data_IF_663159933209
#
_entry.id   IF_663159933209
#
_cell.length_a   1.000
_cell.length_b   1.000
_cell.length_c   1.000
_cell.angle_alpha   90.00
_cell.angle_beta   90.00
_cell.angle_gamma   90.00
#
_symmetry.space_group_name_H-M   'P 1'
#
loop_
_entity.id
_entity.type
_entity.pdbx_description
1 polymer ?
#
# COMPACT_ATOMS: atom_id res chain seq x y z
N UNK A 1 14.41 -14.21 -2.57
CA UNK A 1 15.68 -13.09 -3.27
C UNK A 1 14.98 -11.92 -3.42
N UNK A 2 13.80 -11.92 -4.26
CA UNK A 2 12.86 -10.49 -4.46
C UNK A 2 12.79 -9.71 -3.33
N UNK A 3 12.85 -10.20 -1.51
CA UNK A 3 12.45 -9.50 -0.97
C UNK A 3 13.87 -8.37 -0.45
N UNK A 4 14.61 -8.93 -0.85
CA UNK A 4 16.37 -8.46 -0.35
C UNK A 4 16.26 -6.99 -0.60
N UNK A 5 15.63 -6.59 -1.87
CA UNK A 5 15.34 -5.17 -2.59
C UNK A 5 14.99 -4.35 -1.48
N UNK A 6 14.22 -4.81 -0.47
CA UNK A 6 13.13 -3.62 0.58
C UNK A 6 14.31 -3.60 1.27
N UNK A 7 14.51 -4.13 1.89
CA UNK A 7 15.41 -4.00 3.39
C UNK A 7 16.74 -3.38 2.95
N UNK A 8 17.30 -3.40 1.83
CA UNK A 8 18.68 -2.47 1.26
C UNK A 8 18.00 -1.70 0.49
N UNK A 9 17.07 -1.27 -0.13
CA UNK A 9 16.68 -0.03 -1.06
C UNK A 9 17.39 1.21 -1.07
N UNK A 10 17.61 1.92 -2.24
CA UNK A 10 17.98 2.74 -1.90
C UNK A 10 17.64 3.79 -1.19
N UNK A 11 15.87 3.42 -0.86
CA UNK A 11 14.91 5.06 -0.79
C UNK A 11 15.02 4.45 1.06
N UNK A 12 15.79 3.86 1.56
CA UNK A 12 15.72 3.07 3.01
C UNK A 12 15.77 4.51 3.92
N UNK A 13 16.05 5.68 3.65
CA UNK A 13 16.12 7.14 4.40
C UNK A 13 14.97 8.08 4.03
N UNK A 14 14.30 7.69 2.71
CA UNK A 14 13.72 8.32 1.78
C UNK A 14 11.97 9.29 2.85
N UNK A 15 12.00 10.01 2.97
CA UNK A 15 10.79 10.33 3.77
C UNK A 15 10.83 9.96 5.17
N UNK A 16 11.84 10.21 5.62
CA UNK A 16 12.88 9.73 7.30
C UNK A 16 11.72 11.07 8.10
N UNK A 17 11.41 12.42 7.37
CA UNK A 17 10.84 13.58 7.64
C UNK A 17 10.04 13.66 6.63
N UNK A 18 8.68 14.96 6.95
CA UNK A 18 7.92 15.03 5.69
C UNK A 18 8.71 15.72 4.50
N UNK A 19 8.36 15.05 3.36
CA UNK A 19 9.33 15.87 2.36
C UNK A 19 11.03 16.39 2.13
N UNK A 20 11.44 14.94 2.39
CA UNK A 20 12.60 15.29 2.97
C UNK A 20 13.27 13.62 1.88
N UNK A 21 13.00 13.47 0.92
CA UNK A 21 13.69 12.10 -0.29
C UNK A 21 14.66 12.49 -0.84
N UNK A 22 15.88 13.56 -0.44
CA UNK A 22 16.90 13.94 -1.29
C UNK A 22 16.32 13.66 -2.58
N UNK A 23 15.33 14.54 -3.25
CA UNK A 23 15.88 14.74 -4.42
C UNK A 23 15.70 16.17 -4.85
N UNK A 24 16.62 16.50 -4.03
CA UNK A 24 16.14 18.34 -4.14
C UNK A 24 17.69 18.53 -3.31
N UNK A 25 18.14 19.56 -3.59
CA UNK A 25 19.33 20.30 -2.50
C UNK A 25 18.92 20.97 -1.66
N UNK A 26 18.31 20.39 -0.22
CA UNK A 26 18.02 21.56 0.53
C UNK A 26 19.06 22.96 1.05
N UNK A 27 20.12 22.96 0.49
CA UNK A 27 20.72 24.10 0.94
C UNK A 27 20.83 25.08 -0.81
N UNK A 28 20.49 26.43 -0.27
CA UNK A 28 20.22 27.07 -1.58
C UNK A 28 21.18 27.50 -2.57
N UNK A 29 22.59 27.56 -2.08
CA UNK A 29 23.58 27.71 -2.33
C UNK A 29 24.53 26.97 -3.13
N UNK A 30 24.40 25.19 -2.67
CA UNK A 30 24.78 24.11 -3.13
C UNK A 30 23.68 24.00 -4.71
N UNK A 31 21.84 24.13 -4.19
CA UNK A 31 21.38 23.94 -5.19
C UNK A 31 21.76 25.09 -6.23
N UNK A 32 22.26 26.35 -6.36
CA UNK A 32 22.51 27.33 -6.88
C UNK A 32 23.83 26.70 -7.90
N UNK A 33 24.45 26.11 -7.06
CA UNK A 33 26.27 25.76 -7.92
C UNK A 33 25.25 24.40 -8.73
N UNK A 34 24.56 23.61 -8.40
CA UNK A 34 24.15 22.09 -8.98
C UNK A 34 23.42 22.91 -10.30
N UNK A 35 22.51 23.91 -10.02
CA UNK A 35 22.09 24.86 -11.40
C UNK A 35 23.02 24.99 -12.39
N UNK A 36 23.96 25.98 -11.67
CA UNK A 36 25.08 26.52 -12.77
C UNK A 36 25.84 25.94 -13.53
N UNK A 37 26.14 24.57 -12.88
CA UNK A 37 26.70 23.48 -13.28
C UNK A 37 26.11 22.35 -14.28
N UNK A 38 24.68 22.36 -14.17
CA UNK A 38 24.07 21.54 -15.22
C UNK A 38 23.66 20.09 -14.46
N UNK A 39 24.10 20.00 -13.54
CA UNK A 39 24.79 18.80 -12.55
C UNK A 39 22.81 18.27 -12.17
N UNK A 40 22.36 17.28 -12.20
CA UNK A 40 21.27 17.04 -11.55
C UNK A 40 21.14 16.11 -9.96
N UNK A 41 20.35 16.66 -9.40
CA UNK A 41 20.48 15.75 -8.19
C UNK A 41 20.87 14.45 -8.28
N UNK A 42 20.60 13.59 -8.81
CA UNK A 42 20.70 11.65 -8.95
C UNK A 42 22.29 12.02 -9.36
N UNK A 43 22.72 12.24 -10.29
CA UNK A 43 24.08 12.28 -10.70
C UNK A 43 25.00 12.44 -9.81
N UNK A 44 24.62 13.70 -8.91
CA UNK A 44 25.28 13.67 -7.51
C UNK A 44 25.31 12.54 -6.65
N UNK A 45 24.10 12.21 -6.08
CA UNK A 45 23.58 11.48 -4.94
C UNK A 45 24.23 10.29 -5.31
N UNK A 46 24.55 9.15 -6.98
CA UNK A 46 24.83 8.17 -7.41
C UNK A 46 26.20 8.00 -6.96
N UNK A 47 26.69 9.52 -6.39
CA UNK A 47 28.66 9.39 -6.63
C UNK A 47 28.77 9.55 -5.03
N UNK A 48 28.14 10.63 -4.25
CA UNK A 48 28.23 10.80 -3.23
C UNK A 48 27.44 10.50 -2.14
N UNK A 49 25.90 10.02 -2.33
CA UNK A 49 24.56 10.05 -1.29
C UNK A 49 23.77 11.44 -1.24
N UNK A 50 22.57 10.96 -0.89
CA UNK A 50 21.29 11.59 -1.33
C UNK A 50 21.50 13.18 -0.47
N UNK A 51 21.22 14.12 -0.80
CA UNK A 51 21.22 15.41 -0.16
C UNK A 51 20.22 15.37 0.99
N UNK A 52 20.10 14.70 1.78
CA UNK A 52 18.91 14.82 2.94
C UNK A 52 19.08 16.25 3.52
N UNK A 53 17.78 16.42 4.11
CA UNK A 53 17.80 17.71 4.77
C UNK A 53 18.10 17.51 6.40
N UNK A 54 17.42 15.85 6.62
CA UNK A 54 18.17 15.95 8.31
C UNK A 54 19.43 16.02 8.15
N UNK A 55 20.73 15.35 7.18
CA UNK A 55 21.94 14.94 7.33
C UNK A 55 22.26 16.21 7.44
N UNK A 56 22.02 17.40 6.98
CA UNK A 56 22.54 18.96 7.34
C UNK A 56 22.13 19.46 8.65
N UNK A 57 20.37 18.89 9.23
CA UNK A 57 19.87 19.26 10.79
C UNK A 57 20.70 19.32 11.43
N UNK A 58 21.42 17.88 11.78
CA UNK A 58 22.28 17.58 12.56
C UNK A 58 23.69 17.94 12.57
N UNK A 59 23.61 18.84 11.44
CA UNK A 59 25.42 19.66 11.36
C UNK A 59 25.19 21.61 12.15
N UNK A 60 23.36 21.54 12.18
CA UNK A 60 23.09 22.75 12.88
C UNK A 60 22.65 23.52 11.37
N UNK A 61 23.40 23.32 10.13
CA UNK A 61 22.90 24.07 8.97
C UNK A 61 21.54 23.56 8.43
N UNK A 62 20.77 23.35 8.66
CA UNK A 62 19.16 23.01 7.98
C UNK A 62 18.43 22.90 9.39
N UNK A 63 16.79 23.41 9.16
CA UNK A 63 15.82 23.23 10.05
C UNK A 63 15.54 21.79 9.55
N UNK A 64 14.67 20.40 10.60
CA UNK A 64 13.74 19.52 10.08
C UNK A 64 12.78 19.97 9.36
N UNK A 65 12.52 20.98 9.60
CA UNK A 65 10.80 21.73 9.06
C UNK A 65 11.03 22.24 7.66
N UNK A 66 10.35 21.47 6.76
CA UNK A 66 10.17 22.26 5.16
C UNK A 66 9.92 23.61 5.12
N UNK A 67 10.79 24.14 4.72
CA UNK A 67 10.92 25.95 4.38
C UNK A 67 11.22 26.72 5.98
N UNK A 68 11.14 26.02 6.28
CA UNK A 68 12.06 26.69 7.90
C UNK A 68 13.24 27.55 7.39
N UNK A 69 13.61 28.35 8.11
CA UNK A 69 14.31 29.27 8.56
C UNK A 69 15.79 28.12 8.88
N UNK A 70 17.46 28.80 8.74
CA UNK A 70 18.35 27.75 9.07
C UNK A 70 18.48 28.22 10.59
N UNK A 71 18.23 27.55 11.70
CA UNK A 71 18.68 27.66 12.66
C UNK A 71 19.47 28.69 13.42
N UNK A 72 18.95 30.15 13.78
CA UNK A 72 19.87 31.20 14.82
C UNK A 72 20.98 30.14 15.49
N UNK A 73 22.37 31.26 16.06
CA UNK A 73 23.39 30.57 16.57
C UNK A 73 22.52 30.28 17.97
N UNK A 74 21.53 31.14 18.86
CA UNK A 74 21.27 30.61 19.91
C UNK A 74 20.41 29.19 19.37
N UNK A 75 19.71 28.75 18.40
CA UNK A 75 19.23 27.56 18.21
C UNK A 75 20.18 26.39 17.69
N UNK A 76 21.66 27.19 17.52
CA UNK A 76 22.44 26.01 17.55
C UNK A 76 23.11 25.79 18.64
N UNK A 77 22.65 25.99 19.77
CA UNK A 77 23.00 25.37 21.45
C UNK A 77 23.11 23.98 20.52
N UNK A 78 24.44 23.90 22.23
CA UNK A 78 24.86 22.19 22.02
C UNK A 78 23.32 21.07 22.27
N UNK A 79 22.78 21.64 23.19
CA UNK A 79 21.01 21.43 23.57
C UNK A 79 20.00 21.02 23.10
N UNK A 80 20.14 21.92 21.97
CA UNK A 80 19.15 21.67 20.67
C UNK A 80 19.83 20.65 20.10
N UNK A 81 20.85 21.06 19.64
CA UNK A 81 21.81 20.08 18.45
C UNK A 81 21.66 18.23 18.80
N UNK A 82 21.96 17.99 20.15
CA UNK A 82 21.50 16.82 20.74
C UNK A 82 19.65 16.67 20.71
N UNK A 83 18.99 17.52 20.52
CA UNK A 83 17.62 16.79 20.49
C UNK A 83 17.45 16.51 18.92
N UNK A 84 17.88 17.17 18.41
CA UNK A 84 17.73 16.91 16.57
C UNK A 84 18.75 15.67 16.39
N UNK A 85 19.90 15.62 16.85
CA UNK A 85 20.51 14.19 17.02
C UNK A 85 19.27 13.13 17.02
N UNK A 86 19.05 13.00 18.79
CA UNK A 86 18.02 11.71 19.30
C UNK A 86 16.54 11.99 17.72
N UNK A 87 16.20 13.02 17.59
CA UNK A 87 15.21 12.54 16.39
C UNK A 87 15.57 11.80 15.36
N UNK A 88 16.71 12.60 14.99
CA UNK A 88 17.32 11.66 13.73
C UNK A 88 17.13 10.40 14.04
N UNK A 89 17.96 9.67 14.91
CA UNK A 89 18.18 8.13 15.42
C UNK A 89 17.45 7.61 15.50
N UNK A 90 15.93 8.24 16.67
CA UNK A 90 14.81 7.65 16.87
C UNK A 90 14.19 7.20 15.18
N UNK A 91 14.01 8.09 14.55
CA UNK A 91 13.45 8.16 13.08
C UNK A 91 13.98 7.32 11.98
N UNK A 92 15.67 6.98 12.26
CA UNK A 92 16.27 6.31 11.65
C UNK A 92 16.20 4.60 12.07
N UNK A 93 16.06 4.29 13.73
CA UNK A 93 15.85 2.99 14.25
C UNK A 93 14.21 3.18 14.00
N UNK A 94 13.34 3.86 14.16
CA UNK A 94 11.83 3.38 13.71
C UNK A 94 11.55 3.05 12.32
N UNK A 95 12.25 4.11 11.36
CA UNK A 95 12.13 3.22 9.87
C UNK A 95 12.78 1.83 9.67
N UNK A 96 13.86 1.30 10.34
CA UNK A 96 14.70 -0.38 10.34
C UNK A 96 13.73 -1.00 10.76
N UNK A 97 13.27 -0.90 12.21
CA UNK A 97 12.15 -1.68 12.61
C UNK A 97 10.77 -1.68 11.60
N UNK A 98 9.99 -0.92 11.50
CA UNK A 98 8.98 -1.13 10.17
C UNK A 98 9.60 -1.77 9.19
N UNK A 99 10.92 -1.26 8.48
CA UNK A 99 11.07 -2.22 7.53
C UNK A 99 11.47 -3.21 7.91
N UNK A 100 12.04 -4.02 8.92
CA UNK A 100 12.24 -5.21 9.29
C UNK A 100 10.92 -6.32 9.49
N UNK A 101 9.88 -5.75 9.95
CA UNK A 101 8.45 -5.69 10.19
C UNK A 101 7.95 -6.29 8.78
N UNK A 102 7.77 -4.76 7.88
CA UNK A 102 7.62 -5.20 6.37
C UNK A 102 8.05 -6.65 5.58
N UNK A 103 9.34 -6.26 5.98
CA UNK A 103 9.96 -7.98 4.95
C UNK A 103 9.77 -8.82 5.77
N UNK A 104 9.44 -9.05 6.87
CA UNK A 104 8.57 -10.60 7.16
C UNK A 104 7.27 -10.90 7.09
N UNK A 105 6.39 -9.80 7.21
CA UNK A 105 5.13 -9.99 6.37
C UNK A 105 5.21 -10.57 4.47
N UNK A 106 6.08 -10.08 4.14
CA UNK A 106 6.12 -9.79 2.51
C UNK A 106 6.67 -11.02 2.44
N UNK A 107 7.59 -12.20 3.30
CA UNK A 107 7.88 -13.53 3.17
C UNK A 107 7.01 -14.12 4.00
N UNK A 108 6.06 -13.85 4.34
CA UNK A 108 5.27 -14.38 4.72
C UNK A 108 3.99 -14.38 4.05
N UNK A 109 3.77 -14.16 2.99
CA UNK A 109 2.91 -13.65 2.29
C UNK A 109 3.50 -14.33 0.74
N UNK A 110 5.01 -14.45 0.66
CA UNK A 110 5.32 -15.28 -0.44
C UNK A 110 5.75 -16.66 -0.25
N UNK A 111 5.58 -16.92 1.20
CA UNK A 111 5.85 -18.95 1.17
C UNK A 111 4.51 -19.06 1.79
N UNK A 112 3.52 -18.58 2.20
CA UNK A 112 2.12 -19.18 3.03
C UNK A 112 1.36 -17.74 2.92
N UNK A 113 0.94 -17.73 2.06
CA UNK A 113 -0.23 -16.03 2.09
C UNK A 113 -1.24 -16.66 2.37
N UNK A 114 -2.18 -17.63 2.40
CA UNK A 114 -3.26 -18.14 3.04
C UNK A 114 -3.15 -17.98 4.71
N UNK A 115 -2.13 -18.60 5.17
CA UNK A 115 -1.89 -18.74 6.79
C UNK A 115 -1.45 -17.23 7.41
N UNK A 116 -0.72 -16.53 6.67
CA UNK A 116 -0.59 -14.93 6.69
C UNK A 116 -2.14 -14.09 6.40
N UNK A 117 -2.83 -14.27 6.25
CA UNK A 117 -3.95 -13.71 6.41
C UNK A 117 -5.10 -14.37 6.81
N UNK A 118 -5.58 -15.15 7.51
CA UNK A 118 -6.02 -16.25 8.24
C UNK A 118 -6.38 -15.46 9.38
N UNK A 119 -4.88 -14.69 9.91
CA UNK A 119 -4.97 -14.47 11.24
C UNK A 119 -6.27 -12.91 11.54
N UNK A 120 -6.44 -12.90 10.75
CA UNK A 120 -7.12 -11.56 10.80
C UNK A 120 -8.61 -11.72 10.83
N UNK A 121 -9.84 -10.77 11.20
CA UNK A 121 -11.02 -10.73 11.40
C UNK A 121 -11.73 -11.19 9.87
N UNK A 122 -11.77 -12.61 9.39
CA UNK A 122 -11.88 -12.93 7.86
C UNK A 122 -12.77 -14.23 8.41
N UNK A 123 -13.55 -14.81 7.28
CA UNK A 123 -14.31 -16.10 7.61
C UNK A 123 -12.83 -17.17 7.44
N UNK A 124 -13.70 -18.35 8.66
CA UNK A 124 -12.68 -19.05 8.80
C UNK A 124 -12.61 -20.08 7.55
N UNK A 125 -13.65 -20.05 6.58
CA UNK A 125 -13.26 -20.81 5.65
C UNK A 125 -13.63 -19.87 4.18
N UNK A 126 -12.49 -18.90 3.84
CA UNK A 126 -12.14 -18.06 2.16
C UNK A 126 -12.03 -19.63 1.21
N UNK A 127 -12.97 -19.01 0.20
CA UNK A 127 -12.87 -19.51 -1.37
C UNK A 127 -12.36 -19.06 -2.09
N UNK A 128 -11.92 -17.80 -2.33
CA UNK A 128 -10.81 -16.97 -2.88
C UNK A 128 -9.48 -17.62 -2.28
N UNK A 129 -8.22 -17.77 -3.21
CA UNK A 129 -6.93 -18.27 -2.56
C UNK A 129 -6.16 -17.66 -3.36
N UNK A 130 -5.00 -16.86 -2.88
CA UNK A 130 -4.29 -15.98 -2.66
C UNK A 130 -3.09 -17.20 -4.02
N UNK A 131 -2.76 -16.79 -5.36
CA UNK A 131 -1.91 -17.78 -6.23
C UNK A 131 -0.72 -17.28 -6.10
N UNK A 132 -0.31 -16.03 -6.41
CA UNK A 132 0.98 -15.49 -6.30
C UNK A 132 0.96 -14.58 -5.39
N UNK A 133 1.88 -14.13 -4.98
CA UNK A 133 2.16 -12.71 -4.53
C UNK A 133 3.52 -12.22 -5.20
N UNK A 134 3.75 -11.46 -5.92
CA UNK A 134 5.08 -10.70 -6.48
C UNK A 134 5.46 -9.36 -6.75
N UNK A 135 6.69 -8.67 -6.35
CA UNK A 135 6.98 -7.49 -6.84
C UNK A 135 6.88 -7.11 -8.32
N UNK A 136 6.68 -6.21 -8.50
CA UNK A 136 6.34 -6.05 -9.89
C UNK A 136 7.55 -3.92 -10.25
N UNK A 137 7.46 -4.08 -11.51
CA UNK A 137 8.40 -2.39 -11.76
C UNK A 137 6.76 -1.09 -11.43
N UNK A 138 7.02 -0.10 -11.49
CA UNK A 138 6.44 0.87 -11.16
C UNK A 138 5.56 1.08 -12.52
N UNK A 139 6.19 0.92 -13.67
CA UNK A 139 5.68 0.83 -14.90
C UNK A 139 4.68 -0.22 -15.27
N UNK A 140 4.84 -1.37 -14.94
CA UNK A 140 3.99 -2.47 -15.28
C UNK A 140 2.84 -1.97 -13.81
N UNK A 141 2.99 -1.43 -13.09
CA UNK A 141 1.89 -1.15 -12.02
C UNK A 141 0.92 0.02 -12.79
N UNK A 142 1.65 1.30 -13.14
CA UNK A 142 0.89 2.43 -13.98
C UNK A 142 0.21 1.82 -14.97
N UNK A 143 0.47 0.70 -15.91
CA UNK A 143 0.02 0.77 -16.76
C UNK A 143 -1.07 -0.29 -16.40
N UNK A 144 -1.25 -1.02 -15.34
CA UNK A 144 -1.97 -1.65 -14.67
C UNK A 144 -3.91 -1.31 -14.62
N UNK A 145 -3.00 0.04 -13.67
CA UNK A 145 -4.53 0.42 -12.92
C UNK A 145 -5.24 1.39 -13.72
N UNK A 146 -6.17 1.51 -13.03
CA UNK A 146 -7.56 2.96 -13.84
C UNK A 146 -6.78 4.04 -13.88
N UNK A 147 -7.05 5.28 -14.42
CA UNK A 147 -6.50 6.25 -14.62
C UNK A 147 -6.81 7.16 -13.75
N UNK A 148 -7.72 7.00 -12.80
CA UNK A 148 -8.17 7.73 -11.52
C UNK A 148 -6.61 7.10 -9.90
N UNK A 149 -6.80 5.91 -10.36
CA UNK A 149 -5.70 5.33 -9.76
C UNK A 149 -4.33 5.35 -9.62
N UNK A 150 -4.50 5.95 -10.88
CA UNK A 150 -2.88 6.10 -11.72
C UNK A 150 -2.48 7.95 -11.24
N UNK A 151 -3.41 8.94 -11.38
CA UNK A 151 -3.25 9.39 -10.45
C UNK A 151 -2.96 9.94 -9.28
N UNK A 152 -3.92 9.31 -8.28
CA UNK A 152 -3.73 9.00 -6.92
C UNK A 152 -2.21 8.76 -6.41
N UNK A 153 -1.58 6.89 -6.97
CA UNK A 153 -0.74 6.72 -7.01
C UNK A 153 0.64 8.14 -7.18
N UNK A 154 0.66 8.84 -8.07
CA UNK A 154 1.38 9.39 -8.51
C UNK A 154 1.45 10.72 -7.56
N UNK A 155 0.31 11.24 -7.08
CA UNK A 155 0.24 12.27 -5.76
C UNK A 155 0.47 11.43 -4.90
N UNK A 156 0.73 10.58 -4.38
CA UNK A 156 0.71 9.62 -3.13
C UNK A 156 2.26 9.48 -3.08
N UNK A 157 2.97 8.72 -4.35
CA UNK A 157 4.21 8.52 -4.24
C UNK A 157 4.63 7.33 -4.06
N UNK A 158 4.92 6.10 -4.82
CA UNK A 158 4.76 5.04 -4.06
C UNK A 158 6.39 4.22 -4.05
N UNK A 159 6.98 3.72 -3.61
CA UNK A 159 8.55 2.85 -3.17
C UNK A 159 8.40 1.86 -3.59
N UNK A 160 7.56 0.87 -3.52
CA UNK A 160 7.41 -0.38 -3.92
C UNK A 160 5.81 -0.99 -4.22
N UNK A 161 5.63 -1.75 -5.81
CA UNK A 161 5.04 -2.03 -6.51
C UNK A 161 4.54 -3.79 -6.49
N UNK A 162 3.72 -4.66 -6.14
CA UNK A 162 3.10 -5.39 -6.46
C UNK A 162 1.96 -5.82 -6.97
N UNK A 163 1.88 -7.13 -7.48
CA UNK A 163 0.78 -8.39 -7.74
C UNK A 163 0.88 -9.39 -6.95
N UNK A 164 -0.67 -9.18 -6.56
CA UNK A 164 -1.19 -10.00 -6.06
C UNK A 164 -2.14 -10.92 -7.16
N UNK A 165 -2.40 -12.05 -7.54
CA UNK A 165 -2.80 -13.16 -8.44
C UNK A 165 -3.56 -13.90 -6.94
N UNK A 166 -5.07 -13.72 -7.06
CA UNK A 166 -6.02 -14.66 -6.24
C UNK A 166 -7.27 -15.70 -7.69
N UNK A 167 -7.35 -16.72 -7.17
CA UNK A 167 -8.64 -17.22 -7.79
C UNK A 167 -9.92 -17.58 -6.66
N UNK A 168 -10.67 -17.92 -7.16
CA UNK A 168 -12.10 -17.75 -6.94
C UNK A 168 -12.66 -19.06 -7.88
N UNK A 169 -12.29 -20.20 -7.71
CA UNK A 169 -12.30 -21.70 -8.48
C UNK A 169 -14.12 -21.97 -8.91
N UNK A 170 -14.59 -21.96 -7.98
CA UNK A 170 -16.37 -21.98 -7.82
C UNK A 170 -17.05 -21.28 -9.05
N UNK A 171 -16.34 -19.92 -8.41
CA UNK A 171 -16.72 -18.98 -9.59
C UNK A 171 -16.24 -18.33 -10.51
N UNK A 172 -15.12 -19.25 -11.05
CA UNK A 172 -14.33 -18.80 -12.09
C UNK A 172 -13.82 -17.30 -12.88
N UNK A 173 -13.43 -16.80 -11.28
CA UNK A 173 -13.10 -15.43 -10.98
C UNK A 173 -11.65 -15.59 -11.15
N UNK A 174 -11.14 -14.73 -11.63
CA UNK A 174 -9.57 -14.21 -11.76
C UNK A 174 -9.09 -13.35 -10.98
N UNK A 175 -8.81 -12.56 -9.71
CA UNK A 175 -8.60 -11.41 -9.37
C UNK A 175 -7.40 -11.13 -9.29
N UNK A 176 -7.08 -10.00 -10.07
CA UNK A 176 -5.59 -9.14 -9.75
C UNK A 176 -5.69 -8.33 -9.05
N UNK A 177 -5.14 -7.77 -8.28
CA UNK A 177 -4.89 -6.92 -6.56
C UNK A 177 -3.15 -6.32 -6.87
N UNK A 178 -3.42 -4.97 -7.70
CA UNK A 178 -2.08 -4.14 -7.53
C UNK A 178 -2.19 -3.28 -6.68
N UNK A 179 -0.71 -3.48 -5.72
CA UNK A 179 -0.95 -2.63 -4.79
C UNK A 179 0.82 -1.69 -4.88
N UNK A 180 0.52 -0.38 -4.20
CA UNK A 180 1.64 0.70 -4.15
C UNK A 180 1.90 0.81 -2.58
N UNK A 181 2.94 0.60 -2.27
CA UNK A 181 3.31 0.96 -1.17
C UNK A 181 4.83 1.71 -0.72
N UNK A 182 4.52 3.06 -0.13
CA UNK A 182 5.26 4.12 0.06
C UNK A 182 6.20 3.96 1.11
N UNK A 183 7.52 4.59 1.42
CA UNK A 183 9.11 4.38 1.57
C UNK A 183 8.50 4.68 2.85
N UNK A 184 7.70 5.26 3.69
CA UNK A 184 7.62 5.63 5.20
C UNK A 184 6.23 4.67 5.80
N UNK A 185 5.87 3.76 5.18
CA UNK A 185 5.25 2.74 5.74
C UNK A 185 5.63 2.46 6.97
N UNK A 186 4.59 2.29 8.13
CA UNK A 186 3.35 1.85 7.64
C UNK A 186 2.88 3.56 8.05
N UNK A 187 3.76 4.39 8.14
CA UNK A 187 3.03 6.03 8.25
C UNK A 187 2.03 6.63 7.26
N UNK A 188 2.54 6.26 5.83
CA UNK A 188 1.34 6.32 4.94
C UNK A 188 0.84 4.76 4.41
N UNK A 189 -0.51 4.64 4.44
CA UNK A 189 -0.98 2.92 4.03
C UNK A 189 -0.85 3.00 2.21
N UNK A 190 -1.07 1.59 2.49
CA UNK A 190 -0.85 1.13 0.92
C UNK A 190 -2.22 1.45 -0.27
N UNK A 191 -1.84 1.95 -1.15
CA UNK A 191 -3.35 2.16 -1.97
C UNK A 191 -3.19 0.46 -2.61
N UNK A 192 -4.53 0.02 -3.18
CA UNK A 192 -4.90 -1.36 -3.85
C UNK A 192 -5.32 -0.79 -5.11
N UNK A 193 -5.18 -1.43 -5.94
CA UNK A 193 -6.45 -1.31 -7.85
C UNK A 193 -6.65 -2.92 -7.63
N UNK A 194 -7.60 -2.94 -7.69
CA UNK A 194 -8.37 -4.53 -8.35
C UNK A 194 -9.29 -4.73 -9.65
N UNK A 195 -8.52 -5.61 -10.51
CA UNK A 195 -9.41 -6.33 -11.59
C UNK A 195 -9.84 -7.47 -11.40
N UNK A 196 -10.90 -7.69 -11.45
CA UNK A 196 -11.63 -9.00 -11.70
C UNK A 196 -11.78 -9.51 -13.13
N UNK A 197 -11.85 -10.83 -13.48
CA UNK A 197 -11.82 -11.53 -15.05
C UNK A 197 -12.56 -12.02 -14.29
N UNK A 198 -13.90 -12.59 -15.32
CA UNK A 198 -14.46 -13.56 -15.23
C UNK A 198 -13.72 -14.44 -16.74
N UNK A 199 -12.77 -15.69 -16.12
CA UNK A 199 -12.82 -16.39 -16.96
C UNK A 199 -14.06 -17.56 -17.36
N UNK A 200 -14.92 -16.97 -18.52
CA UNK A 200 -15.96 -17.59 -19.34
C UNK A 200 -15.13 -19.03 -19.31
N UNK A 201 -16.15 -20.13 -19.78
CA UNK A 201 -16.32 -21.10 -20.04
C UNK A 201 -16.75 -20.95 -21.68
N UNK A 202 -15.57 -22.17 -22.04
CA UNK A 202 -15.21 -22.24 -23.69
C UNK A 202 -16.23 -21.73 -24.58
N UNK A 203 -17.83 -21.09 -24.35
CA UNK A 203 -18.69 -20.75 -25.27
C UNK A 203 -18.67 -18.94 -24.95
N UNK A 204 -17.76 -18.18 -24.04
CA UNK A 204 -18.22 -17.36 -23.64
C UNK A 204 -16.63 -16.25 -22.94
N UNK A 205 -16.22 -15.09 -23.82
CA UNK A 205 -15.00 -14.71 -23.95
C UNK A 205 -14.87 -14.10 -22.11
N UNK A 206 -13.70 -13.84 -21.97
CA UNK A 206 -13.39 -13.25 -20.80
C UNK A 206 -13.07 -12.15 -20.34
N UNK A 207 -14.78 -11.71 -19.87
CA UNK A 207 -14.71 -10.26 -19.16
C UNK A 207 -13.92 -9.72 -18.23
N UNK A 208 -13.45 -8.35 -18.20
CA UNK A 208 -12.62 -7.82 -17.22
C UNK A 208 -13.27 -6.66 -16.57
N UNK A 209 -13.55 -6.67 -15.45
CA UNK A 209 -13.83 -5.54 -14.34
C UNK A 209 -13.29 -4.82 -13.70
N UNK A 210 -13.03 -3.58 -13.44
CA UNK A 210 -12.35 -2.69 -12.70
C UNK A 210 -13.50 -1.43 -12.45
N UNK A 211 -12.09 -0.49 -11.25
CA UNK A 211 -13.03 0.50 -10.70
C UNK A 211 -14.20 1.87 -12.09
N UNK A 212 -13.66 1.62 -13.48
CA UNK A 212 -13.77 2.26 -14.48
C UNK A 212 -15.25 1.46 -15.21
N UNK A 213 -15.65 0.48 -15.01
CA UNK A 213 -16.13 -0.42 -15.75
C UNK A 213 -17.73 -1.16 -15.23
N UNK A 214 -17.41 -1.10 -13.49
CA UNK A 214 -17.89 -1.86 -12.44
C UNK A 214 -18.03 -0.95 -11.12
N UNK A 215 -19.05 -0.68 -10.90
CA UNK A 215 -19.60 -0.26 -9.16
C UNK A 215 -18.95 -0.62 -8.24
N UNK A 216 -19.07 -2.23 -8.67
CA UNK A 216 -18.96 -3.06 -7.65
C UNK A 216 -17.62 -3.34 -6.99
N UNK A 217 -16.89 -3.48 -8.02
CA UNK A 217 -15.27 -3.46 -8.22
C UNK A 217 -14.80 -2.03 -7.68
N UNK A 218 -15.16 -0.99 -7.67
CA UNK A 218 -15.15 0.50 -7.09
C UNK A 218 -15.34 0.50 -5.83
N UNK A 219 -16.43 0.06 -5.49
CA UNK A 219 -17.01 -0.31 -3.68
C UNK A 219 -16.02 -1.05 -2.97
N UNK A 220 -15.67 -1.89 -3.47
CA UNK A 220 -14.53 -3.12 -2.95
C UNK A 220 -13.41 -2.35 -2.70
N UNK A 221 -12.48 -1.69 -4.12
CA UNK A 221 -11.61 -0.98 -3.61
C UNK A 221 -11.21 0.50 -3.03
N UNK A 222 -12.74 0.86 -2.69
CA UNK A 222 -12.80 2.09 -1.41
C UNK A 222 -13.24 1.32 -0.18
N UNK A 223 -13.50 0.47 -0.18
CA UNK A 223 -13.66 -0.54 1.47
C UNK A 223 -12.04 -0.31 1.59
N UNK A 224 -11.23 -1.32 0.58
CA UNK A 224 -10.21 -1.87 1.26
C UNK A 224 -9.18 -0.65 1.19
N UNK A 225 -8.78 0.64 0.76
CA UNK A 225 -8.41 1.70 0.70
C UNK A 225 -8.59 2.37 1.52
N UNK A 226 -10.27 2.45 2.29
CA UNK A 226 -10.88 3.96 3.42
C UNK A 226 -10.93 3.10 4.75
N UNK A 227 -12.09 1.77 4.16
CA UNK A 227 -13.15 1.40 5.28
C UNK A 227 -12.43 0.86 6.27
N UNK A 228 -11.71 -0.47 5.57
CA UNK A 228 -11.16 -1.42 6.70
C UNK A 228 -10.42 -1.20 7.66
N UNK A 229 -9.13 0.49 7.20
CA UNK A 229 -8.55 0.84 7.72
C UNK A 229 -8.50 2.01 8.53
N UNK A 230 -9.72 2.74 8.26
CA UNK A 230 -9.99 3.98 9.51
C UNK A 230 -11.09 3.19 10.72
N UNK A 231 -10.37 2.21 11.01
CA UNK A 231 -10.58 1.47 12.71
C UNK A 231 -9.97 2.39 13.67
N UNK A 232 -10.30 2.52 14.97
CA UNK A 232 -9.25 3.66 15.53
C UNK A 232 -8.10 2.63 16.44
N UNK A 233 -8.38 1.20 16.52
CA UNK A 233 -7.94 0.37 16.87
C UNK A 233 -6.29 -0.71 15.90
N UNK A 234 -6.31 -0.66 15.33
CA UNK A 234 -5.63 -0.85 14.17
C UNK A 234 -3.96 -1.28 14.34
N UNK A 235 -3.70 -2.09 14.32
CA UNK A 235 -2.12 -1.87 14.56
C UNK A 235 -1.61 -2.13 13.02
N UNK A 236 -0.91 -0.54 13.11
CA UNK A 236 -0.32 -0.30 11.70
C UNK A 236 0.38 -0.82 11.31
N UNK A 237 1.36 -1.69 12.07
CA UNK A 237 2.16 -2.26 11.59
C UNK A 237 1.77 -3.63 10.29
N UNK A 238 0.68 -3.86 10.67
CA UNK A 238 -0.42 -4.78 9.62
C UNK A 238 -1.46 -4.59 8.88
N UNK A 239 -0.89 -3.05 8.62
CA UNK A 239 -2.22 -2.79 7.49
C UNK A 239 -2.10 -3.29 6.21
N UNK A 240 -1.16 -3.99 5.76
CA UNK A 240 -1.04 -3.96 3.97
C UNK A 240 -1.47 -5.54 4.38
N UNK A 241 -1.27 -6.73 5.36
CA UNK A 241 -1.75 -7.65 5.50
C UNK A 241 -3.38 -8.13 5.73
N UNK A 242 -3.43 -6.84 6.56
CA UNK A 242 -5.03 -6.56 7.11
C UNK A 242 -5.94 -6.21 5.91
N UNK A 243 -5.38 -5.39 4.51
CA UNK A 243 -5.97 -4.81 3.83
C UNK A 243 -6.34 -5.95 2.65
N UNK A 244 -5.08 -6.87 2.48
CA UNK A 244 -5.35 -8.20 1.58
C UNK A 244 -6.06 -9.08 2.00
N UNK A 245 -6.05 -9.66 3.06
CA UNK A 245 -7.39 -10.68 4.19
C UNK A 245 -8.74 -10.10 3.97
N UNK A 246 -8.79 -8.82 4.03
CA UNK A 246 -10.15 -7.81 3.34
C UNK A 246 -10.37 -8.18 2.16
N UNK A 247 -9.51 -8.18 1.36
CA UNK A 247 -9.55 -8.10 -0.24
C UNK A 247 -10.21 -9.54 -0.70
N UNK A 248 -8.98 -10.33 -0.01
CA UNK A 248 -9.47 -12.01 -0.30
C UNK A 248 -10.75 -12.31 -0.05
N UNK A 249 -11.30 -11.95 1.40
CA UNK A 249 -12.28 -12.23 2.06
C UNK A 249 -13.49 -11.93 1.30
N UNK A 250 -13.49 -10.89 0.92
CA UNK A 250 -14.52 -9.69 0.44
C UNK A 250 -14.70 -10.03 -1.65
N UNK A 251 -13.50 -10.38 -2.01
CA UNK A 251 -13.95 -11.07 -3.28
C UNK A 251 -14.77 -12.63 -3.55
N UNK A 252 -15.08 -13.45 -2.07
CA UNK A 252 -15.78 -14.15 -1.53
C UNK A 252 -17.76 -13.56 -1.81
N UNK A 253 -17.69 -12.18 -0.96
CA UNK A 253 -18.98 -11.98 -1.20
C UNK A 253 -19.65 -11.30 -2.63
N UNK A 254 -18.33 -11.24 -3.41
CA UNK A 254 -18.59 -10.37 -4.37
C UNK A 254 -18.80 -11.40 -5.39
N UNK A 255 -18.11 -12.72 -5.39
CA UNK A 255 -18.35 -14.29 -6.27
C UNK A 255 -20.29 -14.72 -5.29
N UNK A 256 -20.37 -14.82 -4.24
CA UNK A 256 -21.87 -15.27 -3.86
C UNK A 256 -22.94 -14.37 -4.33
N UNK A 257 -22.45 -13.03 -4.07
CA UNK A 257 -24.18 -11.78 -4.34
C UNK A 257 -24.35 -11.48 -5.27
N UNK A 258 -23.01 -11.57 -6.21
CA UNK A 258 -23.25 -10.43 -7.64
C UNK A 258 -23.83 -11.57 -8.70
N UNK A 259 -24.31 -11.62 -9.20
CA UNK A 259 -24.88 -12.36 -10.39
C UNK A 259 -24.02 -12.42 -11.50
N UNK A 260 -23.31 -11.03 -11.85
CA UNK A 260 -22.55 -10.98 -13.18
C UNK A 260 -21.33 -11.86 -12.60
N UNK A 261 -21.24 -11.98 -11.83
CA UNK A 261 -19.61 -12.96 -11.11
C UNK A 261 -20.22 -14.25 -10.69
N UNK A 262 -21.52 -14.68 -10.20
CA UNK A 262 -21.63 -16.05 -10.12
C UNK A 262 -21.97 -16.69 -11.21
N UNK A 263 -21.80 -17.88 -11.42
CA UNK A 263 -21.87 -18.74 -12.47
C UNK A 263 -23.59 -20.19 -12.25
N UNK A 264 -24.30 -18.93 -11.44
CA UNK A 264 -25.91 -19.77 -11.33
C UNK A 264 -25.91 -21.12 -10.86
N UNK A 265 -25.22 -21.79 -10.31
CA UNK A 265 -25.36 -22.96 -9.98
C UNK A 265 -24.51 -22.78 -8.04
N UNK A 266 -24.18 -21.91 -7.87
CA UNK A 266 -22.99 -21.71 -6.74
C UNK A 266 -23.93 -21.60 -5.46
N UNK A 267 -23.78 -22.18 -4.42
CA UNK A 267 -24.81 -22.25 -2.94
C UNK A 267 -23.95 -21.12 -2.24
N UNK A 268 -24.53 -20.08 -1.80
CA UNK A 268 -23.45 -19.22 -0.94
C UNK A 268 -23.34 -20.26 0.02
N UNK A 269 -21.74 -19.74 -0.03
CA UNK A 269 -20.69 -19.84 0.98
C UNK A 269 -20.38 -19.56 2.03
N UNK A 270 -21.19 -18.39 2.11
CA UNK A 270 -21.01 -17.30 3.96
C UNK A 270 -22.38 -17.20 3.82
N UNK A 271 -22.46 -16.52 5.35
CA UNK A 271 -23.42 -16.11 5.96
C UNK A 271 -24.03 -14.47 5.67
N UNK A 272 -25.12 -14.27 5.52
CA UNK A 272 -25.15 -12.55 4.84
C UNK A 272 -26.02 -12.45 6.11
N UNK A 273 -25.93 -10.78 6.41
CA UNK A 273 -27.66 -10.57 7.18
C UNK A 273 -28.60 -9.98 5.95
N UNK A 274 -28.07 -9.47 4.74
CA UNK A 274 -29.03 -9.62 3.35
C UNK A 274 -28.03 -9.08 2.27
N UNK A 275 -28.66 -9.63 1.49
CA UNK A 275 -27.75 -9.83 0.01
C UNK A 275 -27.33 -8.45 -0.55
N UNK A 276 -28.54 -7.13 -0.64
CA UNK A 276 -27.87 -6.10 -0.94
C UNK A 276 -28.67 -4.93 -0.17
N UNK A 277 -27.96 -3.77 -0.18
CA UNK A 277 -28.75 -2.23 0.60
C UNK A 277 -28.57 -1.11 -0.68
N UNK A 278 -29.88 -0.41 -0.21
CA UNK A 278 -29.89 1.27 -1.23
C UNK A 278 -29.80 0.74 -2.67
N UNK A 279 -29.82 1.93 -3.07
CA UNK A 279 -29.76 2.30 -4.67
C UNK A 279 -29.00 1.59 -5.40
N UNK A 280 -27.91 2.08 -4.97
CA UNK A 280 -26.47 1.36 -5.46
C UNK A 280 -25.93 -0.47 -5.40
N UNK A 281 -26.82 -1.38 -5.10
CA UNK A 281 -26.68 -2.44 -4.46
C UNK A 281 -25.43 -2.71 -3.70
N UNK A 282 -25.34 -1.47 -2.78
CA UNK A 282 -24.14 -1.96 -1.72
C UNK A 282 -23.73 -3.35 -1.27
N UNK A 283 -22.69 -3.68 -1.45
CA UNK A 283 -22.36 -5.62 -0.63
C UNK A 283 -21.72 -4.98 0.91
N UNK A 284 -22.70 -6.01 1.92
CA UNK A 284 -22.30 -6.14 2.89
C UNK A 284 -20.57 -6.59 3.07
N UNK A 285 -19.40 -5.52 2.97
CA UNK A 285 -18.79 -6.13 3.24
C UNK A 285 -18.09 -5.84 4.51
N UNK A 286 -19.22 -5.83 5.97
CA UNK A 286 -18.48 -6.05 7.35
C UNK A 286 -18.47 -7.28 7.79
N UNK A 287 -18.00 -7.67 8.32
CA UNK A 287 -17.46 -9.49 8.33
C UNK A 287 -17.51 -8.97 10.26
N UNK A 288 -18.35 -10.03 10.81
CA UNK A 288 -18.46 -10.08 12.38
C UNK A 288 -18.23 -11.55 12.87
N UNK A 289 -17.18 -11.70 13.40
CA UNK A 289 -16.54 -12.81 14.17
C UNK A 289 -18.02 -13.15 14.95
N UNK A 290 -18.81 -12.31 16.08
CA UNK A 290 -19.61 -12.77 16.94
C UNK A 290 -20.54 -13.66 16.16
N UNK A 291 -21.42 -13.31 15.26
CA UNK A 291 -21.99 -13.99 14.31
C UNK A 291 -21.71 -14.92 13.01
N UNK A 292 -20.76 -14.91 12.46
CA UNK A 292 -19.60 -15.75 11.29
C UNK A 292 -20.45 -14.93 10.39
N UNK A 293 -21.05 -13.92 10.36
CA UNK A 293 -21.58 -13.21 8.81
C UNK A 293 -21.27 -11.70 8.40
N UNK A 294 -21.27 -12.19 7.45
CA UNK A 294 -21.25 -10.52 6.57
C UNK A 294 -22.48 -9.38 6.77
N UNK A 295 -21.97 -7.94 7.62
CA UNK A 295 -23.37 -7.27 7.37
C UNK A 295 -22.52 -5.66 6.52
N UNK A 296 -23.49 -5.05 6.98
CA UNK A 296 -23.11 -3.45 6.29
C UNK A 296 -22.94 -2.53 7.52
N UNK A 297 -22.03 -1.78 7.30
CA UNK A 297 -21.80 -0.53 8.12
C UNK A 297 -23.72 0.02 8.81
#
# INVERSE_FOLDING_TARGET
MMFRGVSAHENLLDGLFPGDDGAECPNPIGAAKLNQLKIGVDSFANKYGRPYRFVQAITGSASLVPGAAPPTEAETSGVQLADVLYDVIKAIRDRVSARVKLVRQLLALEATPMDALCTFDVPLKMMTHVTSFKMIDEETFMASVTPDMRALALREGGAFYFLVTMENKIADLKINGYIMLPADYPKQIPLFAVSITKTGGKDSGSQTFNAVNNHIVKALETYVNVTCVNDEVIDVDTVLTRQLATLVSRCDVIADLVPQFNNGNTQKQHLYSRSSRGRDDDLPFVYSTSTSAFTYH
#
